data_IF_294960985177
#
_entry.id   IF_294960985177
#
_cell.length_a   1.000
_cell.length_b   1.000
_cell.length_c   1.000
_cell.angle_alpha   90.00
_cell.angle_beta   90.00
_cell.angle_gamma   90.00
#
_symmetry.space_group_name_H-M   'P 1'
#
loop_
_entity.id
_entity.type
_entity.pdbx_description
1 polymer ?
#
# COMPACT_ATOMS: atom_id res chain seq x y z
N UNK A 1 -7.92 35.28 33.22
CA UNK A 1 -8.64 34.34 32.21
C UNK A 1 -7.59 33.27 32.34
N UNK A 2 -8.87 32.48 33.24
CA UNK A 2 -8.30 30.72 33.33
C UNK A 2 -9.32 30.34 32.04
N UNK A 3 -7.97 29.37 31.20
CA UNK A 3 -8.03 28.39 30.12
C UNK A 3 -8.40 27.16 30.75
N UNK A 4 -9.59 26.97 30.49
CA UNK A 4 -10.38 25.67 30.51
C UNK A 4 -9.70 25.00 29.82
N UNK A 5 -8.60 23.99 31.06
CA UNK A 5 -8.58 22.45 30.38
C UNK A 5 -9.37 21.82 29.50
N UNK A 6 -9.00 21.23 27.75
CA UNK A 6 -10.26 20.71 27.19
C UNK A 6 -10.49 19.61 28.21
N UNK A 7 -11.68 18.93 27.99
CA UNK A 7 -11.96 17.96 28.92
C UNK A 7 -11.86 17.21 28.56
N UNK A 8 -10.65 15.89 28.78
CA UNK A 8 -9.96 14.81 28.91
C UNK A 8 -11.08 13.76 28.41
N UNK A 9 -11.40 13.69 27.65
CA UNK A 9 -12.91 12.34 27.42
C UNK A 9 -11.82 11.27 26.77
N UNK A 10 -12.00 10.35 27.97
CA UNK A 10 -11.25 9.16 27.31
C UNK A 10 -12.01 8.22 26.21
N UNK A 11 -11.33 8.35 25.06
CA UNK A 11 -11.79 7.76 23.92
C UNK A 11 -11.70 6.22 24.19
N UNK A 12 -12.88 6.05 23.92
CA UNK A 12 -13.74 4.58 23.72
C UNK A 12 -12.54 3.72 22.64
N UNK A 13 -12.04 2.95 22.68
CA UNK A 13 -11.64 2.88 21.09
C UNK A 13 -12.17 1.49 21.00
N UNK A 14 -12.26 1.21 19.20
CA UNK A 14 -12.96 0.42 18.87
C UNK A 14 -12.15 -1.31 18.77
N UNK A 15 -12.83 -2.10 19.04
CA UNK A 15 -12.28 -3.38 18.87
C UNK A 15 -12.14 -3.78 17.71
N UNK A 16 -11.04 -4.99 16.77
CA UNK A 16 -11.31 -4.76 15.65
C UNK A 16 -12.25 -5.96 15.10
N UNK A 17 -13.33 -6.52 15.77
CA UNK A 17 -14.56 -6.74 15.41
C UNK A 17 -15.16 -5.28 15.10
N UNK A 18 -15.63 -4.80 15.55
CA UNK A 18 -16.16 -3.35 15.54
C UNK A 18 -15.83 -3.00 13.86
N UNK A 19 -15.36 -2.70 13.07
CA UNK A 19 -14.61 -2.47 12.20
C UNK A 19 -14.37 -3.11 10.78
N UNK A 20 -13.96 -4.60 11.25
CA UNK A 20 -13.59 -5.86 10.42
C UNK A 20 -15.39 -6.64 10.11
N UNK A 21 -15.96 -6.44 10.49
CA UNK A 21 -16.88 -7.77 11.07
C UNK A 21 -16.68 -8.85 10.75
N UNK A 22 -18.05 -9.58 10.95
CA UNK A 22 -17.84 -11.27 10.54
C UNK A 22 -17.81 -11.41 8.99
N UNK A 23 -18.28 -10.64 8.33
CA UNK A 23 -18.03 -11.39 6.68
C UNK A 23 -17.00 -10.43 6.02
N UNK A 24 -15.61 -10.25 6.68
CA UNK A 24 -14.46 -9.59 6.49
C UNK A 24 -13.99 -10.29 4.93
N UNK A 25 -13.77 -11.86 5.63
CA UNK A 25 -12.91 -12.43 4.41
C UNK A 25 -14.32 -12.26 2.97
N UNK A 26 -15.18 -12.38 2.90
CA UNK A 26 -15.68 -11.79 1.81
C UNK A 26 -16.15 -10.62 1.65
N UNK A 27 -15.79 -9.58 1.93
CA UNK A 27 -16.61 -8.00 1.52
C UNK A 27 -14.95 -7.58 1.46
N UNK A 28 -14.11 -7.88 2.12
CA UNK A 28 -12.38 -7.04 2.33
C UNK A 28 -11.26 -7.91 1.61
N UNK A 29 -10.44 -7.04 1.07
CA UNK A 29 -9.13 -7.42 0.52
C UNK A 29 -8.07 -8.02 2.15
N UNK A 30 -7.34 -8.47 1.59
CA UNK A 30 -6.18 -9.16 2.76
C UNK A 30 -5.75 -8.02 3.30
N UNK A 31 -5.34 -7.21 2.09
CA UNK A 31 -4.24 -6.13 2.60
C UNK A 31 -5.69 -4.62 3.22
N UNK A 32 -6.96 -4.23 3.11
CA UNK A 32 -7.35 -3.87 3.94
C UNK A 32 -7.52 -4.47 5.03
N UNK A 33 -8.22 -6.21 5.08
CA UNK A 33 -7.84 -6.46 7.14
C UNK A 33 -6.87 -5.91 7.52
N UNK A 34 -5.59 -6.17 6.82
CA UNK A 34 -4.03 -6.28 7.54
C UNK A 34 -4.04 -4.77 8.18
N UNK A 35 -4.12 -3.83 7.18
CA UNK A 35 -3.80 -2.41 7.38
C UNK A 35 -4.79 -1.72 8.54
N UNK A 36 -5.97 -2.24 8.74
CA UNK A 36 -7.25 -1.85 9.50
C UNK A 36 -6.99 -2.38 11.14
N UNK A 37 -6.21 -3.44 11.02
CA UNK A 37 -5.41 -3.57 12.16
C UNK A 37 -4.30 -3.20 12.68
N UNK A 38 -3.06 -3.24 11.86
CA UNK A 38 -1.85 -2.20 11.82
C UNK A 38 -2.51 -1.00 12.25
N UNK A 39 -3.12 -0.22 11.86
CA UNK A 39 -3.61 1.29 12.00
C UNK A 39 -4.53 1.48 13.47
N UNK A 40 -5.51 0.35 13.70
CA UNK A 40 -5.98 0.55 14.92
C UNK A 40 -4.20 -0.04 16.33
N UNK A 41 -3.55 -0.45 15.72
CA UNK A 41 -2.49 -0.69 16.37
C UNK A 41 -1.50 0.68 17.35
N UNK A 42 -1.43 1.51 15.88
CA UNK A 42 -1.05 2.29 16.36
C UNK A 42 -2.11 3.55 16.60
N UNK A 43 -2.94 3.70 16.17
CA UNK A 43 -4.28 4.40 17.48
C UNK A 43 -3.89 4.58 18.34
N UNK A 44 -4.30 2.92 19.39
CA UNK A 44 -3.83 2.87 20.93
C UNK A 44 -2.46 3.18 20.86
N UNK A 45 -0.97 2.95 20.17
CA UNK A 45 -0.12 3.64 20.52
C UNK A 45 -0.11 5.30 20.69
N UNK A 46 -0.99 5.77 19.93
CA UNK A 46 -1.39 7.59 19.37
C UNK A 46 -1.68 7.72 21.09
N UNK A 47 -2.95 7.08 21.21
CA UNK A 47 -3.68 7.43 22.46
C UNK A 47 -3.02 7.02 24.01
N UNK A 48 -2.38 6.06 23.63
CA UNK A 48 -1.24 6.13 25.12
C UNK A 48 -0.22 6.83 25.27
N UNK A 49 0.40 7.19 24.07
CA UNK A 49 1.32 8.84 24.33
C UNK A 49 0.39 9.83 24.25
N UNK A 50 -0.36 10.13 23.83
CA UNK A 50 -1.15 11.37 24.51
C UNK A 50 -1.53 11.12 26.39
N UNK A 51 -1.16 10.03 26.85
CA UNK A 51 -1.42 9.91 28.34
C UNK A 51 -2.91 9.46 28.79
N UNK A 52 -4.01 8.95 27.36
CA UNK A 52 -4.75 8.33 28.17
C UNK A 52 -4.48 6.76 28.59
N UNK A 53 -5.30 6.88 29.85
CA UNK A 53 -5.62 5.60 30.67
C UNK A 53 -6.18 4.25 30.01
N UNK A 54 -6.98 4.26 28.90
CA UNK A 54 -7.68 3.70 27.87
C UNK A 54 -7.03 2.21 27.62
N UNK A 55 -5.58 2.35 27.47
CA UNK A 55 -4.67 1.27 26.90
C UNK A 55 -4.03 1.07 28.10
N UNK A 56 -3.47 -0.13 28.51
CA UNK A 56 -2.51 -0.26 29.30
C UNK A 56 -1.06 -0.57 28.87
N UNK A 57 -0.25 -0.65 29.29
CA UNK A 57 1.19 -0.77 28.92
C UNK A 57 1.89 -1.97 27.98
N UNK A 58 0.97 -2.84 29.09
CA UNK A 58 1.44 -4.28 28.01
C UNK A 58 0.64 -4.37 26.89
N UNK A 59 -0.66 -3.37 26.52
CA UNK A 59 -1.27 -3.71 25.33
C UNK A 59 -0.35 -2.52 24.37
N UNK A 60 0.43 -1.59 24.54
CA UNK A 60 0.92 -0.81 23.90
C UNK A 60 2.23 -1.97 23.20
N UNK A 61 2.75 -2.63 24.11
CA UNK A 61 4.06 -3.22 23.63
C UNK A 61 3.77 -4.42 22.79
N UNK A 62 2.83 -5.55 22.95
CA UNK A 62 1.59 -6.33 22.49
C UNK A 62 1.91 -5.46 20.65
N UNK A 63 1.27 -3.98 20.57
CA UNK A 63 0.93 -3.29 19.63
C UNK A 63 1.93 -3.00 18.59
N UNK A 64 3.38 -2.39 19.38
CA UNK A 64 4.61 -2.33 18.56
C UNK A 64 4.77 -3.42 18.28
N UNK A 65 4.81 -4.45 18.88
CA UNK A 65 5.48 -5.90 18.16
C UNK A 65 4.96 -5.97 16.82
N UNK A 66 3.34 -6.13 16.74
CA UNK A 66 2.66 -6.62 15.26
C UNK A 66 2.84 -5.89 14.63
N UNK A 67 3.26 -4.31 15.18
CA UNK A 67 3.47 -3.27 13.74
C UNK A 67 5.31 -3.61 13.14
N UNK A 68 6.25 -3.96 13.98
CA UNK A 68 7.49 -4.38 13.87
C UNK A 68 7.51 -5.83 13.18
N UNK A 69 6.99 -7.09 13.45
CA UNK A 69 6.25 -8.01 12.71
C UNK A 69 5.76 -7.56 11.14
N UNK A 70 4.96 -6.67 11.25
CA UNK A 70 4.05 -6.33 9.79
C UNK A 70 5.25 -5.24 8.79
N UNK A 71 6.13 -4.64 9.53
CA UNK A 71 7.23 -4.26 8.67
C UNK A 71 8.22 -4.67 8.22
N UNK A 72 8.63 -6.07 9.16
CA UNK A 72 9.56 -7.24 8.70
C UNK A 72 8.61 -7.98 7.48
N UNK A 73 7.65 -8.40 7.02
CA UNK A 73 6.78 -8.36 6.36
C UNK A 73 6.89 -8.04 5.13
N UNK A 74 6.32 -6.61 5.53
CA UNK A 74 6.41 -5.64 3.78
C UNK A 74 7.75 -5.32 3.26
N UNK A 75 8.61 -5.69 4.67
CA UNK A 75 10.23 -5.21 3.66
C UNK A 75 10.68 -6.19 2.85
N UNK A 76 9.82 -7.28 2.95
CA UNK A 76 10.42 -9.15 2.62
C UNK A 76 9.41 -8.86 0.82
N UNK A 77 7.89 -8.57 1.53
CA UNK A 77 7.28 -8.64 0.26
C UNK A 77 7.47 -7.20 -0.73
N UNK A 78 8.12 -6.29 -0.53
CA UNK A 78 8.56 -5.34 -1.53
C UNK A 78 10.19 -5.53 -1.81
N UNK A 79 10.76 -6.68 -1.22
CA UNK A 79 11.85 -6.50 -1.32
C UNK A 79 12.33 -6.74 -3.14
N UNK A 80 12.98 -6.65 -3.63
CA UNK A 80 13.62 -6.52 -5.04
C UNK A 80 14.64 -7.16 -5.53
N UNK A 81 15.02 -8.45 -4.62
CA UNK A 81 16.02 -9.36 -4.52
C UNK A 81 16.41 -10.32 -5.78
N UNK A 82 16.57 -9.74 -6.95
CA UNK A 82 16.60 -10.51 -8.48
C UNK A 82 15.73 -10.07 -9.51
N UNK A 83 14.38 -10.00 -9.62
CA UNK A 83 13.92 -9.58 -10.64
C UNK A 83 13.26 -7.75 -10.41
N UNK A 84 13.18 -7.12 -11.87
CA UNK A 84 13.11 -5.75 -11.85
C UNK A 84 11.96 -5.29 -10.79
N UNK A 85 11.21 -5.85 -10.36
CA UNK A 85 10.28 -5.94 -9.43
C UNK A 85 9.73 -6.77 -8.13
N UNK A 86 9.22 -6.02 -7.25
CA UNK A 86 9.05 -7.57 -6.41
C UNK A 86 7.81 -7.96 -5.75
N UNK A 87 8.04 -9.55 -4.79
CA UNK A 87 6.73 -10.15 -5.34
C UNK A 87 5.35 -9.79 -4.66
N UNK A 88 5.32 -8.60 -3.87
CA UNK A 88 4.09 -8.31 -4.24
C UNK A 88 3.25 -7.61 -5.90
N UNK A 89 4.49 -7.20 -6.25
CA UNK A 89 3.91 -6.11 -7.56
C UNK A 89 3.89 -7.43 -8.88
N UNK A 90 5.27 -8.49 -8.44
CA UNK A 90 4.94 -9.86 -9.30
C UNK A 90 3.80 -10.38 -9.38
N UNK A 91 2.66 -10.53 -8.13
CA UNK A 91 1.70 -11.08 -7.76
C UNK A 91 0.35 -10.32 -8.32
N UNK A 92 0.73 -9.10 -8.08
CA UNK A 92 -0.74 -8.20 -8.63
C UNK A 92 -0.80 -7.37 -9.71
N UNK A 93 0.32 -7.15 -10.55
CA UNK A 93 0.53 -6.47 -11.87
C UNK A 93 -0.06 -7.41 -12.83
N UNK A 94 -0.23 -7.11 -13.91
CA UNK A 94 -0.38 -7.77 -15.42
C UNK A 94 0.73 -7.77 -16.19
N UNK A 95 1.35 -8.66 -16.69
CA UNK A 95 2.09 -8.57 -17.55
C UNK A 95 2.20 -8.47 -19.15
N UNK A 96 2.63 -7.19 -19.61
CA UNK A 96 1.95 -7.00 -20.77
C UNK A 96 3.07 -7.71 -21.95
N UNK A 97 4.23 -7.69 -21.67
CA UNK A 97 5.49 -8.53 -22.71
C UNK A 97 5.08 -9.62 -22.10
N UNK A 98 5.54 -11.69 -22.72
CA UNK A 98 5.93 -12.51 -22.46
C UNK A 98 7.35 -12.35 -21.34
N UNK A 99 6.72 -12.06 -20.30
CA UNK A 99 7.98 -12.30 -19.07
C UNK A 99 9.20 -10.82 -18.92
N UNK A 100 8.51 -9.56 -19.12
CA UNK A 100 9.66 -8.73 -19.23
C UNK A 100 8.85 -7.12 -18.89
N UNK A 101 7.65 -6.76 -19.11
CA UNK A 101 6.93 -5.61 -18.14
C UNK A 101 6.05 -5.74 -17.77
N UNK A 102 5.97 -5.12 -16.88
CA UNK A 102 4.70 -5.09 -15.95
C UNK A 102 3.70 -4.11 -15.42
N UNK A 103 2.56 -3.98 -15.83
CA UNK A 103 1.84 -2.87 -15.63
C UNK A 103 0.83 -2.89 -14.13
N UNK A 104 0.82 -1.80 -13.54
CA UNK A 104 -0.07 -1.86 -12.04
C UNK A 104 -1.30 -2.44 -12.42
N UNK A 105 -2.42 -3.49 -11.48
CA UNK A 105 -3.66 -3.43 -11.16
C UNK A 105 -4.19 -2.75 -10.82
N UNK A 106 -5.49 -2.09 -10.37
CA UNK A 106 -6.06 -1.36 -9.23
C UNK A 106 -5.50 -2.30 -8.04
N UNK A 107 -5.48 -3.32 -7.73
CA UNK A 107 -4.80 -4.30 -6.39
C UNK A 107 -3.29 -3.79 -6.88
N UNK A 108 -3.03 -3.55 -7.27
CA UNK A 108 -1.29 -3.40 -7.16
C UNK A 108 -1.35 -2.27 -6.04
N UNK A 109 -1.98 -0.96 -7.01
CA UNK A 109 -2.02 0.45 -6.59
C UNK A 109 -2.69 0.02 -4.90
N UNK A 110 -4.12 -0.64 -4.61
CA UNK A 110 -4.16 -0.86 -3.35
C UNK A 110 -3.81 -1.04 -2.21
N UNK A 111 -3.47 -2.24 -2.45
CA UNK A 111 -1.92 -2.64 -1.89
C UNK A 111 -0.68 -1.95 -1.60
N UNK A 112 -0.73 -1.10 -2.23
CA UNK A 112 0.87 -0.44 -2.19
C UNK A 112 0.38 1.14 -1.38
N UNK A 113 -0.85 1.49 -1.76
CA UNK A 113 -1.51 2.89 -1.02
C UNK A 113 -1.94 2.53 0.61
N UNK A 114 -2.41 1.15 0.70
CA UNK A 114 -2.76 1.36 1.98
C UNK A 114 -1.45 1.05 3.35
N UNK A 115 -0.30 -0.07 2.50
CA UNK A 115 0.82 0.28 2.85
C UNK A 115 1.61 1.85 3.31
N UNK A 116 1.71 2.44 2.60
CA UNK A 116 2.05 3.83 2.56
C UNK A 116 1.15 4.61 3.49
N UNK A 117 -0.04 4.23 3.79
CA UNK A 117 -1.12 5.47 4.09
C UNK A 117 -0.45 4.51 5.77
N UNK A 118 -0.46 3.47 6.27
CA UNK A 118 0.12 2.64 7.62
C UNK A 118 1.47 3.32 7.85
N UNK A 119 2.32 3.29 6.83
CA UNK A 119 4.16 3.90 6.90
C UNK A 119 3.77 5.35 7.09
N UNK A 120 3.09 6.12 6.97
CA UNK A 120 2.61 7.51 7.50
C UNK A 120 2.41 7.95 8.67
N UNK A 121 1.42 7.13 8.84
CA UNK A 121 1.12 7.20 10.31
C UNK A 121 2.22 6.82 11.27
N UNK A 122 2.56 5.77 10.96
CA UNK A 122 3.71 5.28 11.92
C UNK A 122 4.75 6.10 11.52
N UNK A 123 5.22 6.76 10.89
CA UNK A 123 6.35 7.91 10.72
C UNK A 123 5.70 9.26 11.48
N UNK A 124 4.65 9.59 11.50
CA UNK A 124 4.07 10.43 12.62
C UNK A 124 4.23 9.74 14.23
N UNK A 125 3.74 8.91 14.27
CA UNK A 125 3.89 8.09 15.70
C UNK A 125 5.06 8.44 15.97
N UNK A 126 6.25 7.54 15.29
CA UNK A 126 7.56 7.89 15.99
C UNK A 126 8.35 8.83 15.97
N UNK A 127 7.86 9.86 15.30
CA UNK A 127 8.56 11.09 15.01
C UNK A 127 7.98 12.18 16.39
N UNK A 128 6.40 11.80 17.00
CA UNK A 128 5.97 11.91 18.17
C UNK A 128 6.51 11.40 19.57
N UNK A 129 7.08 10.20 19.49
CA UNK A 129 7.48 9.35 20.46
C UNK A 129 9.19 9.67 21.14
N UNK A 130 9.20 10.44 19.39
CA UNK A 130 11.04 11.03 19.61
C UNK A 130 10.95 12.02 20.16
N UNK A 131 10.41 13.21 20.21
CA UNK A 131 9.83 14.12 21.13
C UNK A 131 10.14 14.05 22.64
N UNK A 132 11.00 14.81 22.98
CA UNK A 132 10.93 14.87 25.01
C UNK A 132 9.81 15.73 25.19
N UNK A 133 8.43 14.98 25.19
CA UNK A 133 7.19 15.95 26.01
C UNK A 133 7.37 15.56 26.97
N UNK A 134 6.99 16.28 28.10
CA UNK A 134 7.16 16.22 29.61
C UNK A 134 5.75 16.02 29.87
N UNK A 135 4.78 15.76 29.01
CA UNK A 135 3.33 14.70 29.50
C UNK A 135 3.37 13.14 29.15
N UNK A 136 3.95 13.58 28.30
CA UNK A 136 3.78 12.04 27.24
C UNK A 136 4.05 10.19 28.04
N UNK A 137 3.23 9.84 28.23
CA UNK A 137 4.02 8.35 28.61
C UNK A 137 5.19 7.78 27.44
N UNK A 138 6.03 7.46 28.23
CA UNK A 138 7.18 7.08 27.12
C UNK A 138 7.54 5.70 26.79
N UNK A 139 7.83 5.91 25.36
CA UNK A 139 8.30 4.54 24.70
C UNK A 139 9.94 4.07 25.16
N UNK A 140 10.30 2.80 24.70
CA UNK A 140 11.66 2.93 24.50
C UNK A 140 12.09 3.15 23.58
N UNK A 141 13.12 4.27 23.51
CA UNK A 141 13.87 4.73 22.72
C UNK A 141 14.45 4.45 21.58
N UNK A 142 15.15 3.21 21.74
CA UNK A 142 15.83 1.96 20.68
C UNK A 142 14.85 1.44 20.19
N UNK A 143 13.74 1.39 20.39
CA UNK A 143 12.67 0.45 19.77
C UNK A 143 12.15 1.31 18.68
N UNK A 144 11.78 2.58 19.19
CA UNK A 144 11.21 3.70 18.16
C UNK A 144 12.03 4.30 17.22
N UNK A 145 13.56 4.21 17.69
CA UNK A 145 14.56 4.31 16.57
C UNK A 145 14.42 3.50 15.25
N UNK A 146 14.40 2.19 15.88
CA UNK A 146 14.20 0.95 14.90
C UNK A 146 13.33 0.68 14.34
N UNK A 147 12.11 1.14 14.71
CA UNK A 147 10.76 1.67 14.31
C UNK A 147 10.98 2.36 12.98
N UNK A 148 11.25 3.56 13.12
CA UNK A 148 11.60 4.81 12.44
C UNK A 148 12.31 4.49 10.92
N UNK A 149 13.66 3.72 11.72
CA UNK A 149 14.31 2.86 10.37
C UNK A 149 13.85 2.47 9.97
N UNK A 150 13.63 1.05 10.06
CA UNK A 150 12.22 0.01 9.42
C UNK A 150 11.10 0.57 8.72
N UNK A 151 10.48 1.58 9.07
CA UNK A 151 9.82 2.86 8.19
C UNK A 151 10.06 3.21 6.94
N UNK A 152 10.89 3.84 7.28
CA UNK A 152 12.12 4.50 5.99
C UNK A 152 12.65 3.24 5.05
N UNK A 153 12.96 1.84 5.33
CA UNK A 153 13.32 1.07 4.77
C UNK A 153 12.45 0.59 3.67
N UNK A 154 10.83 0.39 4.26
CA UNK A 154 10.21 -0.69 3.84
C UNK A 154 9.90 0.74 2.83
N UNK A 155 9.62 2.35 3.32
CA UNK A 155 9.30 3.27 1.98
C UNK A 155 9.79 3.12 1.19
N UNK A 156 11.21 3.31 1.28
CA UNK A 156 12.17 3.65 -0.02
C UNK A 156 11.88 2.47 -0.89
N UNK A 157 11.87 1.15 -0.65
CA UNK A 157 11.64 -0.20 -1.44
C UNK A 157 10.27 0.16 -1.73
N UNK A 158 8.88 1.07 -1.27
CA UNK A 158 7.81 0.75 -1.65
C UNK A 158 7.86 1.47 -3.13
N UNK A 159 8.78 3.12 -2.69
CA UNK A 159 9.04 3.73 -4.04
C UNK A 159 9.91 3.42 -4.93
N UNK A 160 10.70 2.74 -4.73
CA UNK A 160 11.86 1.56 -5.50
C UNK A 160 11.01 1.11 -6.74
N UNK A 161 9.90 0.46 -6.23
CA UNK A 161 8.67 -0.88 -6.80
C UNK A 161 8.06 0.36 -7.85
N UNK A 162 7.23 1.48 -7.36
CA UNK A 162 6.75 2.27 -8.17
C UNK A 162 7.77 3.20 -9.44
N UNK A 163 8.57 3.47 -8.85
CA UNK A 163 9.65 3.75 -10.38
C UNK A 163 10.45 2.82 -11.15
N UNK A 164 10.38 1.55 -10.87
CA UNK A 164 10.36 0.43 -11.42
C UNK A 164 9.47 0.10 -12.40
N UNK A 165 7.91 -0.21 -11.73
CA UNK A 165 6.83 -0.03 -12.37
C UNK A 165 6.42 1.24 -13.48
N UNK A 166 6.49 2.74 -13.19
CA UNK A 166 6.78 3.48 -13.83
C UNK A 166 7.94 3.51 -15.11
N UNK A 167 9.31 3.18 -14.69
CA UNK A 167 10.03 2.86 -15.95
C UNK A 167 9.57 1.92 -16.82
N UNK A 168 8.69 0.41 -16.69
CA UNK A 168 8.00 -0.85 -17.27
C UNK A 168 7.18 0.45 -18.05
N UNK A 169 6.33 0.82 -17.47
CA UNK A 169 5.21 1.12 -18.18
C UNK A 169 5.67 2.39 -19.26
N UNK A 170 6.79 2.95 -19.27
CA UNK A 170 7.06 4.20 -20.21
C UNK A 170 8.26 3.48 -21.42
N UNK A 171 8.11 2.30 -21.09
CA UNK A 171 9.04 1.79 -22.60
C UNK A 171 8.26 1.89 -23.58
N UNK A 172 9.47 2.12 -24.53
CA UNK A 172 8.80 2.20 -26.19
C UNK A 172 8.14 0.68 -26.66
N UNK A 173 6.67 1.32 -27.46
CA UNK A 173 6.11 -0.19 -28.14
C UNK A 173 5.13 -0.86 -26.49
N UNK A 174 4.89 -0.19 -25.48
CA UNK A 174 4.41 -1.14 -24.11
C UNK A 174 2.60 -0.62 -24.95
N UNK A 175 2.34 0.46 -25.35
CA UNK A 175 0.80 1.01 -25.92
C UNK A 175 0.65 -0.11 -26.62
N UNK A 176 1.61 -0.19 -27.70
CA UNK A 176 1.11 -1.26 -28.47
C UNK A 176 1.09 -2.87 -27.99
N UNK A 177 1.77 -3.20 -27.38
CA UNK A 177 1.64 -4.38 -26.78
C UNK A 177 0.03 -4.66 -25.42
N UNK A 178 0.08 -3.20 -25.18
CA UNK A 178 -1.27 -3.05 -24.33
C UNK A 178 -2.76 -3.29 -25.06
N UNK A 179 -2.43 -2.67 -26.65
CA UNK A 179 -3.63 -3.01 -27.42
C UNK A 179 -3.70 -4.59 -27.85
N UNK A 180 -2.05 -4.99 -28.52
CA UNK A 180 -2.16 -6.43 -28.15
C UNK A 180 -2.97 -7.49 -27.77
N UNK A 181 -2.75 -6.50 -26.17
CA UNK A 181 -3.32 -7.46 -24.82
C UNK A 181 -4.88 -7.62 -24.73
N UNK A 182 -5.09 -6.50 -25.13
CA UNK A 182 -6.75 -6.12 -25.31
C UNK A 182 -7.60 -6.73 -25.97
N UNK A 183 -7.03 -6.87 -27.39
CA UNK A 183 -7.82 -7.53 -28.77
C UNK A 183 -7.62 -8.88 -29.16
N UNK A 184 -5.75 -9.39 -28.52
CA UNK A 184 -5.62 -10.57 -28.58
C UNK A 184 -5.77 -11.51 -27.55
N UNK A 185 -5.79 -11.21 -26.31
CA UNK A 185 -5.88 -11.59 -25.31
C UNK A 185 -4.07 -12.47 -25.15
N UNK A 186 -3.98 -13.11 -23.75
CA UNK A 186 -2.75 -13.86 -23.69
C UNK A 186 -2.55 -15.54 -24.17
N UNK A 187 -3.44 -16.27 -24.96
CA UNK A 187 -3.39 -17.19 -25.57
C UNK A 187 -3.86 -17.41 -26.66
N UNK A 188 -2.74 -18.26 -27.13
CA UNK A 188 -2.74 -19.12 -28.81
C UNK A 188 -3.83 -19.81 -29.30
N UNK A 189 -4.72 -19.86 -28.48
CA UNK A 189 -5.54 -21.07 -28.48
C UNK A 189 -6.42 -20.57 -30.27
N UNK A 190 -7.34 -21.86 -30.53
CA UNK A 190 -8.18 -21.91 -31.43
C UNK A 190 -9.37 -20.92 -31.24
N UNK A 191 -10.10 -20.97 -29.93
CA UNK A 191 -11.03 -19.74 -29.17
C UNK A 191 -10.29 -18.42 -29.31
N UNK A 192 -9.37 -18.08 -28.64
CA UNK A 192 -8.21 -16.66 -28.88
C UNK A 192 -8.32 -16.33 -30.54
N UNK A 193 -8.05 -17.39 -31.39
CA UNK A 193 -8.00 -16.54 -32.77
C UNK A 193 -9.67 -16.54 -33.00
N UNK A 194 -10.40 -16.94 -32.38
CA UNK A 194 -11.80 -16.72 -33.14
C UNK A 194 -12.32 -15.35 -32.70
N UNK A 195 -12.29 -15.46 -30.87
CA UNK A 195 -12.08 -14.24 -30.30
C UNK A 195 -11.54 -12.64 -30.93
N UNK A 196 -10.81 -12.94 -31.16
CA UNK A 196 -9.50 -12.10 -32.00
C UNK A 196 -10.46 -11.41 -32.98
N UNK A 197 -10.87 -12.18 -33.97
CA UNK A 197 -11.43 -11.77 -34.96
C UNK A 197 -12.78 -10.99 -35.01
N UNK A 198 -13.39 -11.83 -33.93
CA UNK A 198 -14.46 -10.88 -33.79
C UNK A 198 -14.38 -9.56 -33.04
N UNK A 199 -13.63 -9.28 -31.97
CA UNK A 199 -13.19 -8.68 -31.55
C UNK A 199 -12.63 -7.26 -32.56
N UNK A 200 -11.50 -7.44 -33.38
CA UNK A 200 -11.22 -6.85 -34.33
C UNK A 200 -11.98 -6.26 -35.24
N UNK A 201 -13.18 -7.08 -35.64
CA UNK A 201 -14.42 -6.44 -36.42
C UNK A 201 -15.31 -5.61 -35.69
N UNK A 202 -15.37 -5.42 -34.39
CA UNK A 202 -15.99 -5.04 -33.73
C UNK A 202 -15.62 -3.42 -33.00
N UNK A 203 -14.40 -3.52 -32.43
CA UNK A 203 -13.93 -2.33 -32.18
C UNK A 203 -13.46 -1.24 -32.91
N UNK A 204 -13.75 -0.07 -33.02
CA UNK A 204 -13.24 0.59 -34.10
C UNK A 204 -11.18 0.56 -33.03
N UNK A 205 -10.41 0.43 -33.67
CA UNK A 205 -9.26 0.58 -33.53
C UNK A 205 -8.27 1.31 -33.28
N UNK A 206 -9.28 2.73 -33.24
CA UNK A 206 -8.74 4.13 -32.66
C UNK A 206 -9.09 4.43 -31.49
N UNK A 207 -10.45 3.70 -31.28
CA UNK A 207 -10.99 4.26 -29.89
C UNK A 207 -10.26 2.91 -28.63
N UNK A 208 -9.92 2.08 -29.19
CA UNK A 208 -8.94 0.99 -28.24
C UNK A 208 -7.34 1.76 -27.76
N UNK A 209 -7.03 1.77 -29.04
CA UNK A 209 -5.74 2.55 -28.99
C UNK A 209 -5.99 4.30 -28.11
N UNK A 210 -6.47 5.08 -27.85
CA UNK A 210 -7.04 5.96 -27.46
C UNK A 210 -7.38 5.51 -25.85
N UNK A 211 -8.14 4.44 -25.73
CA UNK A 211 -8.36 3.65 -24.30
C UNK A 211 -7.31 3.53 -23.98
N UNK A 212 -6.41 2.74 -24.36
CA UNK A 212 -5.47 2.56 -23.90
C UNK A 212 -4.21 3.23 -23.03
N UNK A 213 -4.43 4.10 -23.75
CA UNK A 213 -3.52 5.18 -23.96
C UNK A 213 -4.01 6.00 -22.46
N UNK A 214 -5.16 6.41 -21.80
CA UNK A 214 -5.62 6.57 -21.17
C UNK A 214 -5.43 5.61 -19.80
N UNK A 215 -5.73 5.06 -20.29
CA UNK A 215 -5.39 3.75 -19.08
C UNK A 215 -3.80 3.76 -18.71
N UNK A 216 -2.41 4.00 -19.60
CA UNK A 216 -1.61 4.43 -19.16
C UNK A 216 -1.15 5.60 -18.69
N UNK A 217 -1.69 6.50 -19.21
CA UNK A 217 -1.86 7.95 -18.04
C UNK A 217 -2.13 7.99 -16.83
N UNK A 218 -3.37 6.96 -16.44
CA UNK A 218 -3.86 6.80 -14.87
C UNK A 218 -2.80 5.54 -14.38
N UNK A 219 -2.25 4.79 -15.12
CA UNK A 219 -1.18 4.24 -14.11
C UNK A 219 -0.12 5.30 -13.83
N UNK A 220 0.43 5.82 -14.59
CA UNK A 220 1.57 7.13 -14.29
C UNK A 220 0.92 7.61 -13.63
N UNK A 221 -0.05 8.83 -13.27
CA UNK A 221 -0.75 9.49 -12.61
C UNK A 221 -0.73 8.58 -11.16
N UNK A 222 -1.49 7.45 -11.05
CA UNK A 222 -1.37 6.44 -9.61
C UNK A 222 0.44 6.40 -9.08
N UNK A 223 1.00 6.11 -10.34
CA UNK A 223 2.18 6.05 -9.70
C UNK A 223 2.91 7.16 -9.10
N UNK A 224 2.97 8.17 -9.74
CA UNK A 224 3.13 9.68 -9.36
C UNK A 224 2.92 9.97 -8.00
N UNK A 225 1.29 9.80 -7.47
CA UNK A 225 1.05 9.89 -6.52
C UNK A 225 1.81 9.05 -5.64
N UNK A 226 1.91 7.82 -5.73
CA UNK A 226 2.91 7.29 -4.24
C UNK A 226 4.33 7.89 -4.67
N UNK A 227 4.93 8.25 -5.64
CA UNK A 227 6.27 9.00 -5.17
C UNK A 227 5.71 10.58 -4.97
N UNK A 228 4.86 11.58 -5.05
CA UNK A 228 4.82 12.18 -4.15
C UNK A 228 4.82 12.33 -2.95
N UNK A 229 4.31 11.46 -2.19
CA UNK A 229 3.54 11.35 -0.57
C UNK A 229 5.42 11.12 -0.02
N UNK A 230 5.44 12.01 1.11
CA UNK A 230 6.75 12.12 1.86
C UNK A 230 6.32 11.53 3.40
N UNK A 231 7.38 11.02 4.11
CA UNK A 231 7.64 10.30 5.52
C UNK A 231 7.46 11.93 6.48
#
# INVERSE_FOLDING_TARGET
>A
MTVQKPVSVEPNLPSPKDFVGSEASSEMTSSEIESAKINLSLLKVATFLNGSKSVAAEEVDSCLTQVEEWLCSKSKDLDMNGPKISQLVSETAVPLRRHEASAPTWRSFHDLYLIMESLKALSLITSIASKKTTKAAKLPKDRIQRLADSTRQVYESLRANARALKSAISEPGVLGSLVDLVVGGSDDGEDGTQLRAELDKTFDTAAVEMFCGELMESWEEGLDGLLRVSL
#
